data_IF_711774452197
#
_entry.id   IF_711774452197
#
_cell.length_a   1.000
_cell.length_b   1.000
_cell.length_c   1.000
_cell.angle_alpha   90.00
_cell.angle_beta   90.00
_cell.angle_gamma   90.00
#
_symmetry.space_group_name_H-M   'P 1'
#
loop_
_entity.id
_entity.type
_entity.pdbx_description
1 polymer ?
#
# COMPACT_ATOMS: atom_id res chain seq x y z
N UNK A 1 21.71 -12.51 1.39
CA UNK A 1 22.38 -10.45 1.97
C UNK A 1 22.11 -10.68 3.59
N UNK A 2 21.04 -10.84 4.22
CA UNK A 2 20.96 -10.73 5.59
C UNK A 2 21.95 -10.95 6.73
N UNK A 3 21.48 -12.46 6.28
CA UNK A 3 22.58 -13.32 6.79
C UNK A 3 24.20 -13.26 6.63
N UNK A 4 24.71 -12.65 5.66
CA UNK A 4 25.82 -12.05 5.41
C UNK A 4 26.61 -11.00 5.98
N UNK A 5 25.42 -10.19 6.52
CA UNK A 5 25.89 -9.22 6.97
C UNK A 5 25.25 -9.03 8.60
N UNK A 6 25.01 -10.58 9.40
CA UNK A 6 24.51 -10.38 10.49
C UNK A 6 23.25 -10.65 10.94
N UNK A 7 22.46 -10.27 9.83
CA UNK A 7 21.22 -9.72 10.37
C UNK A 7 19.58 -10.64 9.87
N UNK A 8 19.00 -10.62 10.44
CA UNK A 8 17.77 -11.71 10.21
C UNK A 8 16.31 -11.24 8.94
N UNK A 9 16.19 -11.42 7.75
CA UNK A 9 15.51 -11.15 7.15
C UNK A 9 13.89 -11.27 7.12
N UNK A 10 13.13 -10.39 7.68
CA UNK A 10 11.78 -10.58 8.02
C UNK A 10 10.82 -10.04 6.65
N UNK A 11 9.54 -10.58 6.68
CA UNK A 11 8.90 -10.13 5.38
C UNK A 11 6.91 -9.60 6.05
N UNK A 12 6.86 -8.87 5.50
CA UNK A 12 4.99 -8.38 5.53
C UNK A 12 4.62 -9.46 5.59
N UNK A 13 4.67 -10.88 5.21
CA UNK A 13 3.34 -11.70 5.07
C UNK A 13 3.89 -12.52 6.38
N UNK A 14 4.36 -12.74 6.97
CA UNK A 14 4.75 -13.59 7.85
C UNK A 14 3.55 -13.59 9.00
N UNK A 15 3.56 -14.40 9.85
CA UNK A 15 2.29 -14.46 11.02
C UNK A 15 3.61 -14.67 12.62
N UNK A 16 2.88 -13.85 13.51
CA UNK A 16 2.36 -12.66 13.47
C UNK A 16 2.79 -11.57 12.57
N UNK A 17 1.76 -10.52 12.36
CA UNK A 17 2.24 -9.70 11.74
C UNK A 17 2.79 -8.87 12.03
N UNK A 18 3.82 -8.44 11.64
CA UNK A 18 5.23 -7.24 11.67
C UNK A 18 5.13 -5.96 11.56
N UNK A 19 5.45 -4.81 12.37
CA UNK A 19 5.03 -3.74 12.25
C UNK A 19 5.77 -2.76 11.05
N UNK A 20 5.34 -3.35 10.57
CA UNK A 20 6.34 -2.62 8.91
C UNK A 20 6.24 -0.93 8.72
N UNK A 21 4.58 -0.68 9.10
CA UNK A 21 4.31 0.59 8.42
C UNK A 21 5.05 1.27 9.84
N UNK A 22 5.05 0.96 10.59
CA UNK A 22 6.14 1.61 12.07
C UNK A 22 7.38 2.13 11.76
N UNK A 23 8.21 0.90 11.33
CA UNK A 23 9.37 0.86 10.95
C UNK A 23 9.82 1.58 9.67
N UNK A 24 8.48 1.69 8.99
CA UNK A 24 9.46 2.51 7.75
C UNK A 24 9.16 3.71 7.73
N UNK A 25 8.43 4.51 8.67
CA UNK A 25 8.35 5.75 9.15
C UNK A 25 8.91 6.41 10.23
N UNK A 26 10.28 4.98 11.05
CA UNK A 26 11.27 5.81 11.90
C UNK A 26 12.09 5.60 10.63
N UNK A 27 12.33 5.15 9.39
CA UNK A 27 13.42 4.74 8.42
C UNK A 27 13.10 6.26 7.20
N UNK A 28 12.41 6.44 7.16
CA UNK A 28 11.89 7.13 5.77
C UNK A 28 11.17 7.79 6.31
N UNK A 29 10.47 8.85 5.48
CA UNK A 29 9.90 10.41 5.19
C UNK A 29 8.06 9.53 4.49
N UNK A 30 7.93 8.77 5.49
CA UNK A 30 6.58 8.14 4.67
C UNK A 30 5.31 8.64 5.97
N UNK A 31 4.31 8.95 5.27
CA UNK A 31 2.92 9.23 5.91
C UNK A 31 1.99 8.70 6.24
N UNK A 32 0.98 8.49 6.88
CA UNK A 32 -0.19 7.65 6.90
C UNK A 32 -1.09 8.47 5.58
N UNK A 33 -1.50 7.75 4.98
CA UNK A 33 -2.69 7.90 4.11
C UNK A 33 -3.82 7.60 4.66
N UNK A 34 -5.04 8.26 3.98
CA UNK A 34 -6.56 8.05 4.64
C UNK A 34 -6.64 6.53 3.46
N UNK A 35 -6.21 6.09 2.73
CA UNK A 35 -6.06 4.71 2.50
C UNK A 35 -5.76 3.70 3.19
N UNK A 36 -4.74 3.77 4.08
CA UNK A 36 -4.55 2.71 5.19
C UNK A 36 -2.97 2.35 4.27
N UNK A 37 -2.31 2.51 3.73
CA UNK A 37 -0.98 2.51 3.17
C UNK A 37 -0.66 3.64 3.50
N UNK A 38 0.74 3.92 3.78
CA UNK A 38 1.75 4.88 3.50
C UNK A 38 2.14 5.47 2.39
N UNK A 39 2.17 7.04 2.32
CA UNK A 39 2.53 7.95 1.06
C UNK A 39 3.86 8.60 1.44
N UNK A 40 4.10 7.87 0.62
CA UNK A 40 5.88 8.73 -0.12
C UNK A 40 5.83 10.37 -0.43
N UNK A 41 6.45 11.68 -0.01
CA UNK A 41 6.34 12.74 -0.46
C UNK A 41 6.36 13.01 -2.36
N UNK A 42 7.11 11.94 -2.67
CA UNK A 42 8.27 11.60 -3.74
C UNK A 42 6.98 11.42 -4.89
N UNK A 43 7.41 9.74 -4.79
CA UNK A 43 6.50 8.75 -4.79
C UNK A 43 4.96 8.63 -4.80
N UNK A 44 4.10 9.06 -4.01
CA UNK A 44 3.10 9.11 -3.69
C UNK A 44 2.58 7.39 -2.79
N UNK A 45 1.41 7.15 -3.16
CA UNK A 45 0.75 5.59 -3.06
C UNK A 45 1.67 4.75 -3.94
N UNK A 46 2.63 4.97 -4.73
CA UNK A 46 3.32 3.81 -5.84
C UNK A 46 4.39 3.41 -5.24
N UNK A 47 4.40 2.57 -4.18
CA UNK A 47 5.40 2.13 -3.75
C UNK A 47 5.35 0.89 -2.26
N UNK A 48 5.74 -0.01 -2.28
CA UNK A 48 5.39 -1.27 -1.21
C UNK A 48 7.02 -1.95 -0.47
N UNK A 49 6.72 -1.95 0.76
CA UNK A 49 7.65 -2.61 1.73
C UNK A 49 7.96 -3.81 1.40
N UNK A 50 8.47 -4.37 1.31
CA UNK A 50 8.80 -6.02 0.46
C UNK A 50 9.65 -6.56 1.77
N UNK A 51 10.11 -6.18 2.74
CA UNK A 51 11.05 -6.94 3.84
C UNK A 51 12.10 -5.55 4.66
N UNK A 52 12.48 -6.25 5.89
CA UNK A 52 13.41 -5.59 6.75
C UNK A 52 14.77 -6.52 6.95
N UNK A 53 15.64 -5.68 7.59
CA UNK A 53 16.69 -6.34 8.45
C UNK A 53 16.43 -6.07 9.61
N UNK A 54 16.68 -7.16 10.04
CA UNK A 54 16.65 -7.09 11.57
C UNK A 54 18.29 -7.34 11.86
N UNK A 55 18.63 -6.64 12.74
CA UNK A 55 20.61 -6.79 13.41
C UNK A 55 20.17 -6.61 14.76
N UNK A 56 20.98 -7.26 15.51
CA UNK A 56 20.82 -7.50 16.89
C UNK A 56 21.88 -6.22 17.25
N UNK A 57 23.04 -5.24 16.31
CA UNK A 57 23.59 -4.30 16.75
C UNK A 57 22.88 -2.89 16.26
N UNK A 58 23.30 -1.77 16.71
CA UNK A 58 22.71 -0.69 16.41
C UNK A 58 23.70 -0.67 15.09
N UNK A 59 23.19 -0.11 14.30
CA UNK A 59 23.45 0.56 12.69
C UNK A 59 23.28 2.20 13.00
N UNK A 60 23.93 2.96 12.84
CA UNK A 60 24.12 4.54 12.30
C UNK A 60 23.40 4.54 11.36
N UNK A 61 22.13 5.59 11.18
CA UNK A 61 21.03 5.39 9.99
C UNK A 61 21.64 7.16 9.62
N UNK A 62 21.59 7.52 8.69
CA UNK A 62 21.31 8.95 8.24
C UNK A 62 20.36 9.56 8.94
N UNK A 63 20.47 10.67 8.93
CA UNK A 63 19.04 11.69 9.63
C UNK A 63 17.87 11.29 8.40
N UNK A 64 16.93 11.06 8.98
CA UNK A 64 15.83 11.04 7.90
C UNK A 64 15.31 12.53 7.22
N UNK A 65 15.68 12.28 6.50
CA UNK A 65 14.88 13.68 5.43
C UNK A 65 14.21 14.04 5.80
N UNK A 66 13.80 15.68 6.56
CA UNK A 66 12.62 16.53 6.49
C UNK A 66 11.63 16.86 5.21
N UNK A 67 10.16 16.34 5.36
CA UNK A 67 9.23 16.43 4.05
C UNK A 67 7.90 16.93 5.05
N UNK A 68 7.32 17.73 4.40
CA UNK A 68 6.05 17.76 4.74
C UNK A 68 5.27 17.04 4.37
N UNK A 69 3.94 16.33 5.35
CA UNK A 69 3.13 15.37 5.20
C UNK A 69 1.85 15.71 4.20
N UNK A 70 1.91 14.86 3.07
CA UNK A 70 1.24 15.63 1.79
C UNK A 70 0.15 15.45 2.09
N UNK A 71 -0.83 14.40 3.03
CA UNK A 71 -2.31 14.50 3.35
C UNK A 71 -2.47 15.71 4.12
N UNK A 72 -2.21 16.28 4.84
CA UNK A 72 -2.07 17.43 5.78
C UNK A 72 -2.91 18.47 4.46
N UNK A 73 -2.00 18.65 3.50
CA UNK A 73 -2.07 20.23 3.03
C UNK A 73 -3.98 19.29 2.25
N UNK A 74 -3.62 18.02 1.67
CA UNK A 74 -4.66 17.74 0.66
C UNK A 74 -6.27 18.02 1.26
N UNK A 75 -6.88 19.31 1.44
CA UNK A 75 -8.16 19.53 1.23
C UNK A 75 -8.97 18.59 0.57
N UNK A 76 -8.96 18.52 -0.72
CA UNK A 76 -10.27 17.84 -1.08
C UNK A 76 -10.56 16.36 -1.12
N UNK A 77 -8.89 15.85 -0.66
CA UNK A 77 -9.20 14.20 -0.60
C UNK A 77 -9.21 13.10 -1.41
N UNK A 78 -9.45 13.32 -3.03
CA UNK A 78 -10.14 12.62 -3.80
C UNK A 78 -10.12 11.57 -3.98
N UNK A 79 -8.65 10.76 -3.13
CA UNK A 79 -8.72 9.42 -2.95
C UNK A 79 -9.70 8.99 -2.05
N UNK A 80 -10.67 9.50 -1.37
CA UNK A 80 -12.12 8.93 -0.31
C UNK A 80 -13.01 9.23 -1.18
N UNK A 81 -13.47 10.41 -2.38
CA UNK A 81 -14.35 10.46 -3.51
C UNK A 81 -14.64 9.65 -4.21
N UNK A 82 -13.24 8.87 -4.83
CA UNK A 82 -13.63 8.92 -6.00
C UNK A 82 -13.69 7.12 -6.11
N UNK A 83 -13.75 6.12 -5.52
CA UNK A 83 -14.19 5.06 -5.16
C UNK A 83 -15.28 4.68 -4.68
N UNK A 84 -15.63 4.04 -6.33
CA UNK A 84 -17.36 4.08 -6.95
C UNK A 84 -18.36 3.25 -5.82
N UNK A 85 -17.81 1.92 -4.55
CA UNK A 85 -18.49 2.21 -3.03
C UNK A 85 -17.80 2.43 -2.16
N UNK A 86 -17.63 3.22 -2.15
CA UNK A 86 -16.85 4.49 -0.90
C UNK A 86 -15.99 3.29 0.36
N UNK A 87 -15.54 2.12 -0.46
CA UNK A 87 -14.77 1.36 0.14
C UNK A 87 -13.41 1.60 1.87
N UNK A 88 -13.53 2.92 1.47
CA UNK A 88 -12.43 3.31 2.03
C UNK A 88 -13.05 4.18 3.75
N UNK A 89 -12.52 4.04 4.62
CA UNK A 89 -13.21 4.76 5.88
C UNK A 89 -11.92 4.86 7.07
N UNK A 90 -12.43 5.36 7.86
CA UNK A 90 -11.14 5.37 9.29
C UNK A 90 -11.42 3.64 9.88
N UNK A 91 -11.27 3.01 9.60
CA UNK A 91 -11.03 1.33 9.70
C UNK A 91 -10.15 0.76 8.65
N UNK A 92 -9.89 1.87 7.76
CA UNK A 92 -9.48 1.22 6.06
C UNK A 92 -9.80 0.94 5.64
N UNK A 93 -9.59 -0.25 4.55
CA UNK A 93 -10.50 -0.51 3.45
C UNK A 93 -11.40 -1.52 3.84
N UNK A 94 -12.91 -1.13 3.41
CA UNK A 94 -13.38 -2.62 3.61
C UNK A 94 -13.26 -3.58 2.52
N UNK A 95 -12.83 -4.57 2.57
CA UNK A 95 -12.81 -5.57 1.87
C UNK A 95 -13.61 -6.30 1.17
N UNK A 96 -14.87 -6.15 2.20
CA UNK A 96 -16.08 -6.98 1.24
C UNK A 96 -16.80 -6.27 0.58
N UNK A 97 -17.04 -4.56 0.50
CA UNK A 97 -17.70 -3.94 -0.32
C UNK A 97 -16.74 -3.77 -1.80
N UNK A 98 -15.31 -4.07 -1.76
CA UNK A 98 -14.14 -3.69 -2.29
C UNK A 98 -14.65 -5.00 -3.31
N UNK A 99 -14.41 -6.32 -3.01
CA UNK A 99 -14.79 -8.06 -3.20
C UNK A 99 -15.52 -7.52 -4.39
N UNK A 100 -16.91 -7.29 -3.52
CA UNK A 100 -18.43 -7.69 -4.21
C UNK A 100 -18.36 -6.42 -5.49
N UNK A 101 -17.81 -5.51 -5.29
CA UNK A 101 -17.79 -4.47 -6.65
C UNK A 101 -16.48 -5.23 -7.48
N UNK A 102 -15.34 -5.64 -7.23
CA UNK A 102 -14.85 -6.12 -9.14
C UNK A 102 -15.36 -7.32 -8.93
N UNK A 103 -16.13 -8.12 -8.56
CA UNK A 103 -16.57 -8.82 -9.17
C UNK A 103 -17.90 -8.79 -9.87
N UNK A 104 -18.62 -7.68 -10.26
CA UNK A 104 -19.17 -7.12 -11.18
C UNK A 104 -18.92 -6.70 -12.29
N UNK A 105 -19.61 -6.51 -13.54
CA UNK A 105 -19.40 -5.99 -15.06
C UNK A 105 -18.88 -4.37 -14.19
N UNK A 106 -19.71 -3.74 -13.44
CA UNK A 106 -19.10 -2.20 -13.02
C UNK A 106 -17.92 -2.70 -12.32
N UNK A 107 -17.59 -3.28 -11.38
CA UNK A 107 -16.12 -3.40 -11.17
C UNK A 107 -15.00 -3.54 -12.49
N UNK A 108 -15.47 -3.84 -13.52
CA UNK A 108 -14.23 -4.01 -14.96
C UNK A 108 -13.10 -2.79 -15.07
N UNK A 109 -13.75 -1.76 -14.24
CA UNK A 109 -12.91 -0.26 -14.53
C UNK A 109 -11.40 -0.66 -13.71
N UNK A 110 -12.20 -0.93 -12.75
CA UNK A 110 -10.92 -0.96 -11.01
C UNK A 110 -10.41 -2.31 -11.84
N UNK A 111 -10.71 -4.02 -12.08
CA UNK A 111 -9.90 -4.09 -12.58
C UNK A 111 -8.72 -3.96 -13.41
N UNK A 112 -8.99 -3.35 -14.72
CA UNK A 112 -8.43 -3.07 -15.78
C UNK A 112 -7.22 -2.16 -15.67
N UNK A 113 -7.82 -0.73 -14.36
CA UNK A 113 -7.02 0.50 -14.21
C UNK A 113 -7.04 0.84 -13.06
N UNK A 114 -7.17 -0.34 -12.01
CA UNK A 114 -6.42 -0.48 -10.67
C UNK A 114 -7.59 0.66 -9.78
N UNK A 115 -7.14 0.53 -8.43
CA UNK A 115 -7.97 1.24 -7.41
C UNK A 115 -8.13 2.56 -7.94
N UNK A 116 -9.34 3.06 -8.15
CA UNK A 116 -9.61 4.28 -8.50
C UNK A 116 -9.05 5.44 -7.28
N UNK A 117 -9.65 4.75 -6.11
CA UNK A 117 -8.86 5.66 -4.71
C UNK A 117 -7.70 5.81 -4.87
N UNK A 118 -7.09 5.16 -4.98
CA UNK A 118 -4.92 5.57 -5.35
C UNK A 118 -4.84 6.30 -6.55
N UNK A 119 -5.32 6.29 -7.66
CA UNK A 119 -4.89 6.69 -8.55
C UNK A 119 -5.32 8.03 -8.50
N UNK A 120 -6.44 8.74 -7.56
CA UNK A 120 -7.06 9.76 -7.71
C UNK A 120 -5.93 10.45 -6.55
N UNK A 121 -5.27 10.05 -6.05
CA UNK A 121 -3.87 10.73 -5.48
C UNK A 121 -3.19 11.53 -6.75
N UNK A 122 -2.88 12.89 -5.92
CA UNK A 122 -1.98 13.60 -7.14
C UNK A 122 -0.49 13.66 -6.74
N UNK A 123 -0.43 13.06 -5.81
CA UNK A 123 1.25 12.90 -5.49
C UNK A 123 1.79 11.30 -5.95
N UNK A 124 3.24 11.74 -6.56
CA UNK A 124 3.72 10.53 -7.42
C UNK A 124 2.68 10.38 -8.49
N UNK A 125 2.11 10.75 -9.11
CA UNK A 125 1.81 10.77 -10.26
C UNK A 125 2.72 9.79 -11.65
N UNK A 126 3.81 10.39 -11.48
CA UNK A 126 4.96 9.99 -12.07
C UNK A 126 5.35 8.74 -11.71
N UNK A 127 5.40 7.95 -10.90
CA UNK A 127 5.53 6.73 -10.17
C UNK A 127 4.67 5.45 -10.16
N UNK A 128 3.16 6.14 -10.66
CA UNK A 128 2.32 5.78 -10.92
C UNK A 128 2.85 4.39 -11.82
N UNK A 129 2.69 3.07 -11.34
CA UNK A 129 2.77 1.62 -12.27
C UNK A 129 2.02 1.62 -13.59
N UNK A 130 3.09 0.91 -14.61
CA UNK A 130 2.24 0.83 -15.91
C UNK A 130 1.04 -0.33 -15.66
N UNK A 131 -0.01 0.20 -16.78
CA UNK A 131 -1.14 -0.58 -16.40
C UNK A 131 -1.07 -2.22 -16.28
N UNK A 132 -0.31 -2.61 -16.86
CA UNK A 132 0.46 -4.55 -17.39
C UNK A 132 0.63 -4.76 -14.99
N UNK A 133 1.14 -3.82 -14.78
CA UNK A 133 1.79 -4.28 -13.35
C UNK A 133 0.32 -3.59 -12.46
N UNK A 134 -0.11 -2.67 -12.87
CA UNK A 134 -1.52 -2.29 -11.89
C UNK A 134 -2.56 -3.60 -12.11
N UNK A 135 -3.10 -4.31 -13.39
CA UNK A 135 -3.40 -5.16 -13.58
C UNK A 135 -3.19 -6.24 -12.81
N UNK A 136 -1.96 -6.79 -13.25
CA UNK A 136 -1.30 -7.83 -12.18
C UNK A 136 -1.39 -7.86 -10.48
N UNK A 137 -1.47 -6.76 -9.94
CA UNK A 137 -1.72 -6.67 -8.57
C UNK A 137 -3.55 -6.54 -8.26
N UNK A 138 -3.95 -6.15 -8.85
CA UNK A 138 -5.59 -6.02 -9.24
C UNK A 138 -5.75 -8.02 -8.68
N UNK A 139 -5.74 -8.19 -10.09
CA UNK A 139 -5.58 -9.89 -10.10
C UNK A 139 -4.96 -10.76 -8.76
N UNK A 140 -4.05 -10.31 -8.19
CA UNK A 140 -3.19 -10.86 -7.08
C UNK A 140 -4.43 -10.45 -5.95
N UNK A 141 -4.85 -9.21 -5.80
CA UNK A 141 -5.74 -8.96 -4.73
C UNK A 141 -7.17 -9.44 -4.99
N UNK A 142 -7.48 -9.63 -6.20
CA UNK A 142 -9.00 -10.76 -6.30
C UNK A 142 -8.85 -12.30 -5.62
N UNK A 143 -7.64 -12.97 -6.08
CA UNK A 143 -7.38 -14.41 -5.64
C UNK A 143 -7.02 -14.05 -4.20
N UNK A 144 -6.74 -13.07 -3.33
CA UNK A 144 -6.12 -13.11 -2.28
C UNK A 144 -7.29 -13.00 -1.46
N UNK A 145 -8.34 -12.59 -1.79
CA UNK A 145 -9.93 -12.43 -0.99
C UNK A 145 -11.09 -13.08 -1.74
N UNK A 146 -10.79 -13.92 -2.62
CA UNK A 146 -11.77 -14.78 -3.14
C UNK A 146 -11.58 -15.60 -1.47
N UNK A 147 -12.97 -16.05 -1.22
CA UNK A 147 -13.28 -17.13 -0.29
C UNK A 147 -12.21 -18.33 -1.01
N UNK A 148 -11.72 -19.23 -0.09
CA UNK A 148 -10.72 -20.29 -0.37
C UNK A 148 -11.78 -21.62 -0.61
N UNK A 149 -12.29 -21.10 -1.54
CA UNK A 149 -13.27 -22.39 -2.53
C UNK A 149 -11.79 -23.94 -2.64
N UNK A 150 -12.30 -24.93 -1.76
CA UNK A 150 -11.24 -25.90 -1.53
C UNK A 150 -10.14 -26.15 -2.73
N UNK A 151 -8.88 -25.98 -2.00
CA UNK A 151 -7.42 -26.62 -2.40
C UNK A 151 -7.99 -28.05 -1.87
N UNK A 152 -8.89 -28.80 -2.28
CA UNK A 152 -8.91 -29.95 -2.51
C UNK A 152 -7.12 -30.75 -2.89
#
# INVERSE_FOLDING_TARGET
MARKNGCAAVFPFEKPPLPFQRWARACAPLFPSPLGILIDPVHGLWHALRGAFLSPDVIPLPVRGDHPWPCKTCADKPCLATCPVGAFGDRGLNVGRCASHIATAAGRLCMDKGCRARDACPIGRASRYCDEQVQFHMDAYRSSIAPHSNRT
#
